data_IF_896750041185
#
_entry.id   IF_896750041185
#
_cell.length_a   1.000
_cell.length_b   1.000
_cell.length_c   1.000
_cell.angle_alpha   90.00
_cell.angle_beta   90.00
_cell.angle_gamma   90.00
#
_symmetry.space_group_name_H-M   'P 1'
#
loop_
_entity.id
_entity.type
_entity.pdbx_description
1 polymer ?
#
# COMPACT_ATOMS: atom_id res chain seq x y z
N UNK A 1 -1.64 12.79 -11.37
CA UNK A 1 -1.31 14.81 -11.22
C UNK A 1 -1.56 15.22 -12.72
N UNK A 2 -1.85 14.20 -13.86
CA UNK A 2 -1.97 14.80 -14.84
C UNK A 2 -3.53 15.48 -15.14
N UNK A 3 -4.41 15.03 -14.12
CA UNK A 3 -5.74 15.40 -14.43
C UNK A 3 -6.50 16.76 -13.71
N UNK A 4 -4.92 17.32 -12.71
CA UNK A 4 -5.26 18.68 -12.67
C UNK A 4 -5.25 20.05 -13.29
N UNK A 5 -4.31 19.76 -14.14
CA UNK A 5 -3.79 21.36 -14.98
C UNK A 5 -4.75 21.57 -16.02
N UNK A 6 -5.57 20.59 -16.70
CA UNK A 6 -6.30 20.94 -17.70
C UNK A 6 -7.89 20.38 -17.81
N UNK A 7 -8.61 20.47 -16.16
CA UNK A 7 -10.26 20.11 -16.12
C UNK A 7 -10.79 21.44 -16.51
N UNK A 8 -11.30 21.88 -17.36
CA UNK A 8 -12.50 22.31 -17.75
C UNK A 8 -13.41 22.68 -17.43
N UNK A 9 -13.79 21.14 -16.64
CA UNK A 9 -14.97 20.92 -15.98
C UNK A 9 -15.35 20.62 -14.32
N UNK A 10 -16.01 21.15 -13.33
CA UNK A 10 -15.84 20.83 -12.18
C UNK A 10 -15.94 19.00 -11.87
N UNK A 11 -16.55 18.35 -12.57
CA UNK A 11 -17.15 17.15 -12.26
C UNK A 11 -16.08 16.22 -12.78
N UNK A 12 -14.97 16.60 -13.40
CA UNK A 12 -13.52 15.55 -13.47
C UNK A 12 -12.35 16.01 -12.71
N UNK A 13 -12.54 17.01 -12.28
CA UNK A 13 -12.32 16.93 -10.95
C UNK A 13 -12.14 16.35 -9.67
N UNK A 14 -13.73 16.33 -9.55
CA UNK A 14 -14.43 15.11 -8.85
C UNK A 14 -14.11 13.89 -8.58
N UNK A 15 -14.10 13.15 -10.18
CA UNK A 15 -14.09 12.09 -10.62
C UNK A 15 -11.86 11.95 -10.30
N UNK A 16 -11.02 12.83 -10.74
CA UNK A 16 -9.59 12.85 -10.44
C UNK A 16 -9.25 12.68 -9.43
N UNK A 17 -9.98 13.25 -8.13
CA UNK A 17 -9.59 13.43 -6.99
C UNK A 17 -10.62 12.03 -6.50
N UNK A 18 -11.41 11.41 -6.64
CA UNK A 18 -12.22 9.68 -6.40
C UNK A 18 -11.06 8.98 -6.61
N UNK A 19 -10.45 8.75 -7.71
CA UNK A 19 -9.37 8.13 -8.32
C UNK A 19 -8.17 8.51 -7.55
N UNK A 20 -7.80 9.91 -7.09
CA UNK A 20 -6.14 9.59 -6.85
C UNK A 20 -6.44 9.82 -5.20
N UNK A 21 -7.74 9.39 -4.33
CA UNK A 21 -8.25 9.09 -3.05
C UNK A 21 -7.87 7.74 -2.38
N UNK A 22 -8.83 6.99 -3.87
CA UNK A 22 -8.31 5.52 -3.43
C UNK A 22 -6.61 5.21 -3.92
N UNK A 23 -5.96 5.68 -4.89
CA UNK A 23 -5.04 5.42 -4.83
C UNK A 23 -4.18 5.88 -3.91
N UNK A 24 -4.18 6.37 -3.09
CA UNK A 24 -4.17 7.37 -1.81
C UNK A 24 -3.63 5.77 -0.59
N UNK A 25 -4.25 4.95 -0.89
CA UNK A 25 -4.09 4.10 0.04
C UNK A 25 -2.71 3.21 -0.32
N UNK A 26 -2.31 2.67 -1.19
CA UNK A 26 -1.36 1.75 -1.48
C UNK A 26 -0.38 2.00 -0.49
N UNK A 27 0.26 3.09 -0.01
CA UNK A 27 1.12 3.21 1.07
C UNK A 27 0.82 2.58 2.15
N UNK A 28 -0.20 2.60 2.90
CA UNK A 28 -0.73 1.59 3.84
C UNK A 28 -1.00 0.10 3.71
N UNK A 29 -1.59 -0.41 2.45
CA UNK A 29 -1.47 -1.55 1.87
C UNK A 29 -0.32 -1.96 2.07
N UNK A 30 0.81 -1.10 1.55
CA UNK A 30 2.45 -1.68 1.37
C UNK A 30 3.01 -1.57 2.64
N UNK A 31 3.28 -1.06 3.63
CA UNK A 31 3.27 -1.04 5.07
C UNK A 31 2.80 -2.49 5.97
N UNK A 32 1.15 -2.63 5.68
CA UNK A 32 0.76 -4.29 5.78
C UNK A 32 1.45 -5.07 5.82
N UNK A 33 1.45 -5.31 4.37
CA UNK A 33 2.12 -6.41 3.66
C UNK A 33 3.36 -6.58 3.83
N UNK A 34 4.31 -5.41 4.24
CA UNK A 34 5.55 -5.74 4.43
C UNK A 34 5.45 -6.31 5.98
N UNK A 35 4.63 -5.68 6.84
CA UNK A 35 4.70 -6.06 7.92
C UNK A 35 4.07 -7.94 8.04
N UNK A 36 3.56 -8.46 7.24
CA UNK A 36 2.91 -9.61 7.29
C UNK A 36 3.98 -10.44 6.42
N UNK A 37 4.53 -10.16 5.87
CA UNK A 37 5.52 -11.32 5.58
C UNK A 37 6.83 -11.22 6.17
N UNK A 38 7.39 -9.95 7.20
CA UNK A 38 8.67 -10.25 8.01
C UNK A 38 8.43 -11.35 9.65
N UNK A 39 8.70 -11.34 9.54
CA UNK A 39 8.67 -12.22 11.39
C UNK A 39 9.24 -11.25 12.40
N UNK A 40 8.56 -11.69 13.25
CA UNK A 40 9.04 -10.84 14.59
C UNK A 40 10.18 -10.10 15.08
N UNK A 41 11.09 -11.11 14.89
CA UNK A 41 12.53 -10.32 15.02
C UNK A 41 12.98 -9.77 14.16
N UNK A 42 12.76 -9.39 12.79
CA UNK A 42 13.59 -8.40 12.34
C UNK A 42 12.48 -7.40 11.38
N UNK A 43 11.07 -7.65 12.13
CA UNK A 43 10.10 -6.35 11.49
C UNK A 43 10.87 -4.89 11.64
N UNK A 44 11.18 -4.50 12.92
CA UNK A 44 11.79 -3.05 12.50
C UNK A 44 12.94 -2.55 11.65
N UNK A 45 13.47 -3.77 11.34
CA UNK A 45 14.73 -3.36 10.21
C UNK A 45 14.11 -3.07 8.89
N UNK A 46 12.89 -4.10 8.87
CA UNK A 46 12.71 -3.82 7.36
C UNK A 46 11.31 -2.57 7.15
N UNK A 47 10.84 -2.45 8.48
CA UNK A 47 9.78 -1.17 8.20
C UNK A 47 10.73 -0.08 8.55
N UNK A 48 11.95 0.24 9.00
CA UNK A 48 13.21 0.89 9.04
C UNK A 48 13.53 1.35 7.63
N UNK A 49 13.74 0.29 6.44
CA UNK A 49 14.30 0.08 5.35
C UNK A 49 13.36 1.31 4.68
N UNK A 50 11.80 0.45 4.85
CA UNK A 50 10.39 1.13 3.92
C UNK A 50 10.68 3.14 4.31
N UNK A 51 10.68 3.05 5.66
CA UNK A 51 10.78 4.60 5.92
C UNK A 51 11.97 5.57 4.89
N UNK A 52 13.51 4.93 5.43
CA UNK A 52 14.32 5.48 5.18
C UNK A 52 14.45 5.36 3.29
N UNK A 53 13.90 4.53 2.54
CA UNK A 53 13.27 5.26 1.06
C UNK A 53 11.99 5.92 1.15
N UNK A 54 11.24 5.87 1.67
CA UNK A 54 10.19 7.64 2.13
C UNK A 54 11.39 8.52 2.18
N UNK A 55 12.08 8.73 2.69
CA UNK A 55 13.30 9.40 3.53
C UNK A 55 14.24 9.63 2.30
N UNK A 56 14.64 9.16 1.47
CA UNK A 56 15.47 9.59 0.49
C UNK A 56 14.48 9.87 -0.55
N UNK A 57 13.46 9.36 -0.95
CA UNK A 57 12.50 9.91 -1.87
C UNK A 57 11.92 11.46 -2.21
N UNK A 58 12.09 12.12 -0.69
CA UNK A 58 11.95 13.33 -0.26
C UNK A 58 13.19 14.12 -0.34
N UNK A 59 14.27 13.35 -0.23
CA UNK A 59 15.81 14.29 -0.09
C UNK A 59 16.00 14.72 -1.55
N UNK A 60 15.75 13.61 -2.52
CA UNK A 60 16.09 13.52 -4.31
C UNK A 60 14.98 14.32 -5.07
N UNK A 61 13.61 14.32 -4.09
CA UNK A 61 12.23 14.46 -5.01
C UNK A 61 12.42 16.18 -5.41
N UNK A 62 12.57 17.10 -4.51
CA UNK A 62 12.86 18.43 -4.77
C UNK A 62 13.82 18.92 -5.93
N UNK A 63 15.07 18.55 -5.76
CA UNK A 63 16.09 18.54 -6.49
C UNK A 63 15.84 17.96 -8.14
N UNK A 64 15.12 16.76 -8.08
CA UNK A 64 14.91 16.21 -9.55
C UNK A 64 14.09 17.25 -9.98
N UNK A 65 12.86 17.48 -9.21
CA UNK A 65 11.68 18.30 -9.91
C UNK A 65 11.81 19.80 -10.24
N UNK A 66 12.86 20.50 -9.21
CA UNK A 66 13.41 21.64 -9.84
C UNK A 66 14.26 21.37 -10.75
N UNK A 67 15.07 20.67 -10.76
CA UNK A 67 16.10 20.78 -11.99
C UNK A 67 14.76 20.61 -13.52
N UNK A 68 14.02 19.56 -13.38
CA UNK A 68 12.88 18.83 -14.47
C UNK A 68 12.03 20.34 -14.93
N UNK A 69 11.79 21.43 -14.40
CA UNK A 69 10.81 22.44 -14.14
C UNK A 69 11.41 23.46 -14.81
N UNK A 70 13.25 23.52 -15.29
CA UNK A 70 13.37 24.75 -16.07
C UNK A 70 13.46 24.38 -17.40
N UNK A 71 12.97 23.23 -17.48
CA UNK A 71 12.74 22.65 -19.36
C UNK A 71 10.81 23.13 -19.40
N UNK A 72 10.59 23.49 -18.47
CA UNK A 72 8.92 23.54 -17.97
C UNK A 72 8.12 23.28 -17.37
N UNK A 73 7.04 24.23 -16.54
CA UNK A 73 6.42 24.07 -15.90
C UNK A 73 5.39 22.25 -15.99
N UNK A 74 5.13 22.14 -16.34
CA UNK A 74 4.77 21.09 -17.22
C UNK A 74 5.04 19.63 -17.25
N UNK A 75 6.49 20.02 -17.39
CA UNK A 75 7.74 18.61 -17.98
C UNK A 75 7.74 17.39 -16.93
N UNK A 76 7.53 18.61 -15.57
CA UNK A 76 7.72 17.50 -14.13
C UNK A 76 6.35 16.87 -13.85
N UNK A 77 5.41 17.16 -14.23
CA UNK A 77 3.85 16.58 -14.24
C UNK A 77 3.58 15.56 -14.96
N UNK A 78 4.48 15.58 -16.14
CA UNK A 78 4.38 14.51 -17.22
C UNK A 78 5.43 13.47 -16.76
N UNK A 79 6.80 13.96 -16.70
CA UNK A 79 7.42 12.94 -15.71
C UNK A 79 7.34 11.64 -14.86
N UNK A 80 6.57 12.49 -14.13
CA UNK A 80 5.99 11.79 -12.94
C UNK A 80 5.11 10.97 -13.08
N UNK A 81 3.93 11.60 -13.94
CA UNK A 81 2.72 10.28 -14.39
C UNK A 81 3.19 9.23 -15.55
N UNK A 82 4.02 9.45 -16.39
CA UNK A 82 4.74 8.36 -17.22
C UNK A 82 5.47 7.19 -16.09
N UNK A 83 6.27 8.26 -15.09
CA UNK A 83 6.64 7.63 -14.29
C UNK A 83 6.17 6.66 -13.37
N UNK A 84 4.83 6.75 -12.75
CA UNK A 84 4.10 6.23 -12.07
C UNK A 84 3.23 5.19 -12.43
N UNK A 85 3.15 5.38 -13.95
CA UNK A 85 2.32 4.48 -14.91
C UNK A 85 3.39 2.98 -15.53
N UNK A 86 4.52 3.47 -15.84
CA UNK A 86 5.70 2.56 -15.38
C UNK A 86 5.91 1.67 -13.61
N UNK A 87 5.79 2.30 -13.17
CA UNK A 87 6.04 1.93 -11.57
C UNK A 87 4.77 0.96 -11.68
N UNK A 88 3.50 1.15 -12.00
CA UNK A 88 2.49 0.57 -11.61
C UNK A 88 2.04 -1.00 -12.74
N UNK A 89 2.99 -0.72 -13.88
CA UNK A 89 2.64 -1.88 -14.73
C UNK A 89 3.76 -2.83 -14.14
N UNK A 90 5.05 -2.04 -14.08
CA UNK A 90 5.86 -3.25 -13.56
C UNK A 90 5.71 -3.49 -12.14
N UNK A 91 5.01 -3.06 -10.68
CA UNK A 91 4.05 -3.50 -9.99
C UNK A 91 2.83 -4.99 -10.22
N UNK A 92 2.97 -4.46 -11.52
CA UNK A 92 1.66 -5.50 -11.48
C UNK A 92 2.19 -6.23 -12.30
N UNK A 93 3.48 -6.68 -13.21
CA UNK A 93 4.43 -7.93 -13.96
C UNK A 93 5.00 -8.46 -13.13
N UNK A 94 5.85 -7.68 -11.78
CA UNK A 94 6.43 -7.97 -10.59
C UNK A 94 6.40 -8.74 -9.64
N UNK A 95 5.04 -7.85 -9.37
CA UNK A 95 3.74 -8.19 -7.77
C UNK A 95 3.54 -10.22 -8.35
N UNK A 96 4.13 -10.96 -8.59
CA UNK A 96 3.16 -12.29 -8.89
C UNK A 96 2.35 -12.50 -7.89
N UNK A 97 0.81 -12.38 -7.62
CA UNK A 97 -0.23 -12.83 -7.43
C UNK A 97 -0.12 -13.10 -6.32
N UNK A 98 -0.39 -13.10 -5.02
CA UNK A 98 0.00 -13.07 -3.73
C UNK A 98 0.61 -14.70 -3.60
N UNK A 99 1.90 -14.93 -3.83
CA UNK A 99 2.58 -16.33 -4.05
C UNK A 99 2.25 -17.14 -2.55
N UNK A 100 0.95 -18.02 -2.56
CA UNK A 100 0.78 -19.22 -1.50
C UNK A 100 1.34 -19.13 -0.10
N UNK A 101 2.08 -17.91 0.24
CA UNK A 101 1.80 -17.82 2.00
C UNK A 101 0.73 -16.59 2.76
N UNK A 102 0.45 -15.87 2.04
CA UNK A 102 -0.63 -15.41 2.51
C UNK A 102 -1.61 -15.83 2.65
N UNK A 103 -2.08 -16.99 1.68
CA UNK A 103 -3.21 -18.48 1.81
C UNK A 103 -2.86 -19.09 2.91
N UNK A 104 -1.69 -19.82 3.35
CA UNK A 104 -1.13 -20.27 4.47
C UNK A 104 -1.30 -19.45 5.77
N UNK A 105 -1.26 -17.88 5.93
CA UNK A 105 -1.53 -17.67 7.18
C UNK A 105 -3.09 -16.98 7.32
N UNK A 106 -3.82 -16.89 6.48
CA UNK A 106 -5.18 -16.72 6.19
C UNK A 106 -5.64 -18.18 6.65
N UNK A 107 -5.14 -19.33 6.29
CA UNK A 107 -5.89 -20.53 6.88
C UNK A 107 -5.43 -20.84 8.55
N UNK A 108 -4.17 -20.43 8.50
CA UNK A 108 -3.93 -20.35 10.13
C UNK A 108 -4.49 -19.68 11.46
N UNK A 109 -5.00 -18.60 10.65
CA UNK A 109 -5.71 -17.45 11.58
C UNK A 109 -6.98 -18.10 11.68
N UNK A 110 -7.82 -18.31 10.48
CA UNK A 110 -8.68 -19.00 10.93
C UNK A 110 -8.93 -20.33 11.57
N UNK A 111 -7.92 -21.29 11.56
CA UNK A 111 -8.05 -21.84 12.69
C UNK A 111 -7.65 -21.51 14.01
N UNK A 112 -6.73 -20.37 14.73
CA UNK A 112 -6.99 -19.83 15.75
C UNK A 112 -8.09 -19.46 16.27
N UNK A 113 -8.59 -18.73 15.70
CA UNK A 113 -10.48 -18.22 15.59
C UNK A 113 -11.33 -19.59 15.57
N UNK A 114 -11.21 -20.72 14.92
CA UNK A 114 -12.15 -21.97 15.55
C UNK A 114 -11.79 -22.52 16.23
N UNK A 115 -10.40 -22.58 17.02
CA UNK A 115 -10.11 -22.69 18.32
C UNK A 115 -10.37 -22.59 19.47
N UNK A 116 -10.37 -20.91 19.54
CA UNK A 116 -10.90 -20.49 20.63
C UNK A 116 -12.71 -20.21 20.24
N UNK A 117 -13.25 -20.20 19.56
CA UNK A 117 -14.40 -20.36 19.85
C UNK A 117 -14.77 -21.81 20.31
N UNK A 118 -14.17 -22.42 19.54
CA UNK A 118 -14.54 -24.43 20.48
C UNK A 118 -13.90 -24.31 21.94
N UNK A 119 -13.01 -23.57 22.54
CA UNK A 119 -12.82 -23.70 24.05
C UNK A 119 -14.00 -22.67 24.42
N UNK A 120 -14.44 -21.40 23.60
CA UNK A 120 -15.75 -21.01 24.57
C UNK A 120 -17.16 -22.08 24.56
N UNK A 121 -17.14 -22.83 23.75
CA UNK A 121 -18.15 -23.67 23.45
C UNK A 121 -18.29 -24.43 24.88
N UNK A 122 -16.82 -24.98 24.90
CA UNK A 122 -16.94 -25.93 26.27
C UNK A 122 -17.03 -25.22 27.06
N UNK A 123 -16.45 -23.70 27.91
CA UNK A 123 -16.82 -23.54 28.72
C UNK A 123 -18.07 -22.90 29.22
N UNK A 124 -19.18 -22.46 28.20
CA UNK A 124 -20.50 -21.94 28.28
C UNK A 124 -21.33 -23.43 28.79
N UNK A 125 -21.02 -24.57 27.92
CA UNK A 125 -21.96 -25.54 28.35
C UNK A 125 -21.38 -26.05 29.75
N UNK A 126 -20.28 -26.02 30.26
CA UNK A 126 -19.56 -26.44 31.74
C UNK A 126 -20.34 -25.37 32.80
N UNK A 127 -20.77 -24.11 32.18
CA UNK A 127 -21.27 -23.30 33.16
C UNK A 127 -22.40 -22.68 33.51
N UNK A 128 -23.47 -23.66 32.65
CA UNK A 128 -24.90 -23.64 32.89
C UNK A 128 -25.28 -25.02 33.19
N UNK A 129 -24.78 -26.11 33.72
CA UNK A 129 -24.94 -27.14 34.34
C UNK A 129 -25.02 -27.14 36.15
N UNK A 130 -25.21 -26.03 36.38
CA UNK A 130 -24.70 -25.80 37.99
C UNK A 130 -26.40 -24.72 38.15
#
# INVERSE_FOLDING_TARGET
AWSQGLAPNFSMLVLARILSGACGAVGSTANVYVSDITSASVRGQYLGYVMNSNGAAFAFGPGLGGGLSRFGLNVPIEVNGVMCFLAGLLAMLYLPESPVFLRRQHEAARRSIEAHDSASDTESCRGSGL
#
